data_IF_411455976775
#
_entry.id   IF_411455976775
#
_cell.length_a   1.000
_cell.length_b   1.000
_cell.length_c   1.000
_cell.angle_alpha   90.00
_cell.angle_beta   90.00
_cell.angle_gamma   90.00
#
_symmetry.space_group_name_H-M   'P 1'
#
loop_
_entity.id
_entity.type
_entity.pdbx_description
1 polymer ?
#
# COMPACT_ATOMS: atom_id res chain seq x y z
N UNK A 1 -53.96 22.21 8.71
CA UNK A 1 -53.58 20.66 8.76
C UNK A 1 -52.39 21.74 7.00
N UNK A 2 -51.41 21.89 6.76
CA UNK A 2 -50.08 21.19 7.40
C UNK A 2 -48.98 21.82 7.18
N UNK A 3 -47.89 22.07 8.03
CA UNK A 3 -47.17 22.92 8.66
C UNK A 3 -45.70 22.00 8.03
N UNK A 4 -45.11 22.30 7.11
CA UNK A 4 -44.06 22.57 6.82
C UNK A 4 -42.55 23.83 6.96
N UNK A 5 -42.28 23.52 8.08
CA UNK A 5 -40.78 24.38 9.35
C UNK A 5 -40.00 24.33 8.26
N UNK A 6 -39.51 25.77 8.12
CA UNK A 6 -38.04 26.09 7.47
C UNK A 6 -37.18 25.70 8.56
N UNK A 7 -35.96 25.11 8.35
CA UNK A 7 -35.11 24.78 9.39
C UNK A 7 -33.39 25.39 8.72
N UNK A 8 -33.31 27.01 9.41
CA UNK A 8 -32.35 27.41 8.99
C UNK A 8 -31.66 27.01 10.33
N UNK A 9 -30.44 26.26 9.00
CA UNK A 9 -28.85 26.01 10.34
C UNK A 9 -28.02 27.30 9.56
N UNK A 10 -27.96 28.18 10.21
CA UNK A 10 -26.54 28.95 10.92
C UNK A 10 -26.56 28.01 11.51
N UNK A 11 -24.90 27.47 10.88
CA UNK A 11 -23.90 27.01 11.53
C UNK A 11 -22.53 27.70 10.22
N UNK A 12 -22.66 28.47 11.42
CA UNK A 12 -20.52 29.46 11.02
C UNK A 12 -20.03 27.69 11.19
N UNK A 13 -19.09 27.57 10.23
CA UNK A 13 -18.17 26.62 10.43
C UNK A 13 -16.79 27.04 11.03
N UNK A 14 -16.28 26.46 11.72
CA UNK A 14 -14.94 27.51 12.75
C UNK A 14 -14.13 26.86 11.36
N UNK A 15 -13.64 27.70 10.94
CA UNK A 15 -12.08 28.16 10.33
C UNK A 15 -11.29 27.10 11.28
N UNK A 16 -10.83 26.29 11.35
CA UNK A 16 -9.65 25.85 11.68
C UNK A 16 -8.55 25.97 10.14
N UNK A 17 -7.94 26.65 10.64
CA UNK A 17 -6.31 26.54 9.68
C UNK A 17 -5.71 25.30 9.86
N UNK A 18 -5.95 24.82 8.40
CA UNK A 18 -5.04 23.31 8.64
C UNK A 18 -4.11 23.45 9.04
N UNK A 19 -3.50 22.71 9.97
CA UNK A 19 -2.40 22.37 10.34
C UNK A 19 -2.41 21.21 9.16
N UNK A 20 -1.24 21.14 8.09
CA UNK A 20 -1.00 19.91 7.59
C UNK A 20 -1.12 18.87 8.43
N UNK A 21 -1.55 17.39 7.85
CA UNK A 21 -1.29 16.11 8.49
C UNK A 21 0.27 15.97 7.92
N UNK A 22 0.82 16.12 9.55
CA UNK A 22 2.36 15.62 8.96
C UNK A 22 2.37 14.36 8.46
N UNK A 23 3.16 13.94 7.79
CA UNK A 23 3.09 12.51 7.66
C UNK A 23 3.69 11.31 7.98
N UNK A 24 2.92 10.70 8.47
CA UNK A 24 3.25 9.22 9.77
C UNK A 24 4.39 8.85 8.98
N UNK A 25 5.42 9.91 9.93
CA UNK A 25 7.22 9.06 9.99
C UNK A 25 7.16 7.38 9.96
N UNK A 26 7.75 6.79 9.67
CA UNK A 26 8.04 5.45 10.04
C UNK A 26 8.67 5.18 11.15
N UNK A 27 8.90 6.25 11.60
CA UNK A 27 9.38 6.64 13.13
C UNK A 27 8.46 6.32 14.02
N UNK A 28 6.93 6.64 13.81
CA UNK A 28 5.86 7.00 14.62
C UNK A 28 5.38 6.08 14.17
N UNK A 29 4.98 5.01 13.25
CA UNK A 29 4.44 4.26 13.25
C UNK A 29 5.20 2.89 14.34
N UNK A 30 6.53 3.16 14.23
CA UNK A 30 7.26 1.88 15.03
C UNK A 30 6.87 2.42 16.43
N UNK A 31 6.16 3.95 16.95
CA UNK A 31 6.17 3.97 18.07
C UNK A 31 4.44 3.78 18.70
N UNK A 32 3.99 3.63 17.57
CA UNK A 32 2.14 3.09 17.67
C UNK A 32 1.95 2.02 18.04
N UNK A 33 3.07 0.49 17.45
CA UNK A 33 2.93 -0.43 18.21
C UNK A 33 3.69 -0.82 19.89
N UNK A 34 2.99 -0.41 21.12
CA UNK A 34 3.70 -0.85 21.74
C UNK A 34 4.08 -1.74 22.32
N UNK A 35 5.33 -2.43 21.53
CA UNK A 35 6.84 -3.05 21.78
C UNK A 35 7.57 -2.90 20.87
N UNK A 36 8.39 -2.22 21.05
CA UNK A 36 9.93 -1.83 20.18
C UNK A 36 10.38 -2.80 19.50
N UNK A 37 11.18 -2.26 18.09
CA UNK A 37 11.60 -2.95 17.58
C UNK A 37 12.55 -4.49 18.50
N UNK A 38 13.24 -3.77 19.11
CA UNK A 38 13.97 -4.34 20.52
C UNK A 38 13.39 -5.44 21.01
N UNK A 39 12.07 -5.01 22.10
CA UNK A 39 12.00 -6.09 22.79
C UNK A 39 11.06 -7.28 21.25
N UNK A 40 10.54 -6.90 20.12
CA UNK A 40 10.26 -7.60 19.13
C UNK A 40 11.28 -8.89 18.94
N UNK A 41 12.41 -8.24 18.71
CA UNK A 41 13.80 -9.15 18.12
C UNK A 41 14.50 -9.31 19.83
N UNK A 42 14.08 -9.02 20.78
CA UNK A 42 14.58 -9.76 21.96
C UNK A 42 13.38 -10.70 22.14
N UNK A 43 12.37 -10.58 22.19
CA UNK A 43 11.26 -11.99 22.52
C UNK A 43 11.43 -12.98 21.55
N UNK A 44 11.87 -12.92 20.48
CA UNK A 44 11.82 -13.40 18.76
C UNK A 44 13.58 -14.51 19.07
N UNK A 45 14.56 -13.87 20.14
CA UNK A 45 15.40 -14.36 20.18
C UNK A 45 15.64 -15.53 21.58
N UNK A 46 14.57 -14.87 22.17
CA UNK A 46 14.38 -15.67 23.76
C UNK A 46 13.51 -16.80 23.50
N UNK A 47 12.63 -16.38 22.55
CA UNK A 47 11.53 -17.63 21.59
C UNK A 47 11.77 -18.74 20.75
N UNK A 48 13.12 -18.36 20.94
CA UNK A 48 13.69 -19.20 19.45
C UNK A 48 14.30 -20.38 20.10
N UNK A 49 14.99 -20.24 21.75
CA UNK A 49 15.83 -21.14 21.97
C UNK A 49 14.88 -22.02 22.77
N UNK A 50 13.71 -21.98 22.78
CA UNK A 50 12.37 -23.38 22.80
C UNK A 50 12.49 -24.08 22.10
N UNK A 51 12.43 -23.19 21.17
CA UNK A 51 12.10 -23.97 19.11
C UNK A 51 13.69 -25.10 18.75
N UNK A 52 14.48 -25.02 19.36
CA UNK A 52 16.05 -25.59 19.33
C UNK A 52 15.83 -27.36 19.89
N UNK A 53 14.64 -27.39 20.85
CA UNK A 53 14.42 -28.41 21.39
C UNK A 53 14.06 -29.69 20.76
N UNK A 54 15.27 -30.07 20.88
CA UNK A 54 15.56 -31.78 19.99
C UNK A 54 14.32 -32.97 20.28
N UNK A 55 13.30 -33.12 19.80
CA UNK A 55 11.98 -33.76 20.10
C UNK A 55 12.60 -35.52 20.29
N UNK A 56 13.70 -35.33 20.25
CA UNK A 56 14.19 -37.02 19.85
C UNK A 56 14.37 -37.61 21.62
N UNK A 57 14.80 -36.40 22.70
CA UNK A 57 14.59 -36.83 24.38
C UNK A 57 13.94 -36.57 24.72
N UNK A 58 13.21 -37.43 25.57
CA UNK A 58 12.11 -36.90 26.21
C UNK A 58 12.82 -36.01 27.86
N UNK A 59 11.87 -34.85 27.73
CA UNK A 59 12.63 -33.99 29.28
C UNK A 59 12.09 -34.14 29.99
N UNK A 60 12.78 -33.48 31.19
CA UNK A 60 12.81 -33.33 32.62
C UNK A 60 10.91 -33.73 33.00
N UNK A 61 10.71 -34.16 34.35
CA UNK A 61 9.31 -33.75 34.78
C UNK A 61 9.13 -32.19 34.98
N UNK A 62 10.54 -31.34 35.65
CA UNK A 62 10.32 -29.92 35.79
C UNK A 62 10.29 -29.42 35.09
N UNK A 63 11.27 -29.80 33.56
CA UNK A 63 10.75 -29.02 32.46
C UNK A 63 9.76 -28.87 31.70
N UNK A 64 9.12 -30.36 31.71
CA UNK A 64 7.72 -31.10 31.14
C UNK A 64 6.62 -29.90 31.92
N UNK A 65 6.63 -29.86 33.22
CA UNK A 65 5.97 -28.68 33.94
C UNK A 65 5.62 -27.22 33.66
N UNK A 66 7.14 -26.64 33.79
CA UNK A 66 7.47 -25.07 32.87
C UNK A 66 6.89 -25.22 31.74
N UNK A 67 6.80 -25.89 30.65
CA UNK A 67 6.45 -25.74 29.75
C UNK A 67 5.57 -25.53 29.29
N UNK A 68 4.29 -26.68 30.26
CA UNK A 68 2.70 -26.59 30.43
C UNK A 68 2.51 -25.43 30.55
N UNK A 69 3.23 -24.28 31.59
CA UNK A 69 2.65 -23.13 31.80
C UNK A 69 2.67 -22.11 30.92
N UNK A 70 4.13 -22.16 30.24
CA UNK A 70 4.86 -21.20 29.47
C UNK A 70 4.48 -20.72 27.97
N UNK A 71 4.03 -22.77 27.45
CA UNK A 71 3.83 -22.50 26.23
C UNK A 71 1.98 -21.97 25.75
N UNK A 72 1.29 -21.73 26.29
CA UNK A 72 0.00 -21.79 25.99
C UNK A 72 0.27 -20.42 25.97
N UNK A 73 0.77 -19.31 26.49
CA UNK A 73 0.90 -18.00 26.97
C UNK A 73 1.60 -17.66 26.05
N UNK A 74 2.30 -18.42 25.68
CA UNK A 74 3.57 -17.95 23.97
C UNK A 74 2.70 -18.05 23.19
N UNK A 75 1.71 -19.06 22.94
CA UNK A 75 0.92 -19.08 21.90
C UNK A 75 -0.13 -17.85 21.23
N UNK A 76 -0.89 -17.47 22.47
CA UNK A 76 -1.52 -16.64 23.00
C UNK A 76 -0.69 -15.10 22.43
N UNK A 77 0.44 -15.02 22.65
CA UNK A 77 1.09 -13.84 22.54
C UNK A 77 1.30 -14.10 20.92
N UNK A 78 1.44 -15.21 20.26
CA UNK A 78 2.11 -15.11 19.12
C UNK A 78 0.85 -14.75 17.88
N UNK A 79 -0.38 -15.35 18.02
CA UNK A 79 -1.96 -15.03 17.93
C UNK A 79 -2.29 -13.63 18.15
N UNK A 80 -2.16 -13.09 19.27
CA UNK A 80 -2.06 -11.36 18.96
C UNK A 80 -1.18 -10.61 18.16
N UNK A 81 -0.17 -10.90 17.79
CA UNK A 81 0.64 -10.63 16.99
C UNK A 81 0.50 -10.75 15.93
N UNK A 82 -0.26 -12.16 15.10
CA UNK A 82 -0.47 -12.74 13.59
C UNK A 82 -1.87 -11.34 13.80
N UNK A 83 -2.44 -11.52 14.25
CA UNK A 83 -3.86 -10.43 14.79
C UNK A 83 -3.34 -9.29 14.04
N UNK A 84 -2.33 -8.60 14.91
CA UNK A 84 -1.87 -7.24 14.97
C UNK A 84 -1.40 -6.82 13.32
N UNK A 85 -0.41 -7.92 12.54
CA UNK A 85 -0.33 -8.04 11.55
C UNK A 85 -1.25 -8.09 10.69
N UNK A 86 -2.17 -8.19 10.87
CA UNK A 86 -3.28 -8.59 9.49
C UNK A 86 -3.91 -7.26 9.69
N UNK A 87 -4.03 -7.16 10.95
CA UNK A 87 -4.44 -5.53 10.89
C UNK A 87 -3.94 -4.29 10.06
N UNK A 88 -2.80 -4.36 10.26
CA UNK A 88 -2.01 -3.72 9.78
C UNK A 88 -2.04 -3.67 8.11
N UNK A 89 -1.85 -4.66 7.43
CA UNK A 89 -1.61 -5.39 6.43
C UNK A 89 -2.97 -4.87 5.71
N UNK A 90 -4.19 -5.30 6.48
CA UNK A 90 -5.01 -4.52 5.83
C UNK A 90 -5.41 -3.01 5.59
N UNK A 91 -4.75 -2.05 6.91
CA UNK A 91 -4.50 -1.15 6.32
C UNK A 91 -3.70 -0.04 5.55
N UNK A 92 -2.89 -1.01 5.06
CA UNK A 92 -1.53 -0.40 3.85
C UNK A 92 -2.09 -0.59 2.91
N UNK A 93 -3.09 -2.01 2.38
CA UNK A 93 -3.66 -2.10 1.30
C UNK A 93 -4.75 -0.90 0.92
N UNK A 94 -5.89 -0.54 1.72
CA UNK A 94 -6.35 0.86 1.82
C UNK A 94 -5.78 1.63 1.66
N UNK A 95 -4.54 2.15 2.36
CA UNK A 95 -4.01 2.85 1.85
C UNK A 95 -3.34 3.22 -0.08
N UNK A 96 -2.93 2.02 -0.10
CA UNK A 96 -2.41 2.01 -0.83
C UNK A 96 -4.13 2.16 -2.34
N UNK A 97 -4.82 1.63 -2.15
CA UNK A 97 -6.00 1.31 -2.92
C UNK A 97 -6.35 2.98 -3.35
N UNK A 98 -6.18 3.53 -2.16
CA UNK A 98 -6.59 5.47 -2.16
C UNK A 98 -5.56 5.55 -2.87
N UNK A 99 -4.41 5.34 -2.73
CA UNK A 99 -2.71 6.34 -3.72
C UNK A 99 -3.24 5.42 -4.79
N UNK A 100 -3.65 4.43 -5.26
CA UNK A 100 -3.39 4.26 -6.83
C UNK A 100 -4.82 5.09 -7.45
N UNK A 101 -6.48 5.30 -6.70
CA UNK A 101 -7.43 6.07 -7.07
C UNK A 101 -6.48 7.04 -7.43
N UNK A 102 -6.13 7.79 -6.13
CA UNK A 102 -5.43 9.35 -6.28
C UNK A 102 -4.30 9.72 -8.01
N UNK A 103 -4.01 9.10 -8.15
CA UNK A 103 -2.97 8.66 -9.38
C UNK A 103 -4.06 8.99 -10.83
N UNK A 104 -4.95 7.70 -10.57
CA UNK A 104 -5.65 7.39 -11.99
C UNK A 104 -6.54 9.04 -11.71
N UNK A 105 -7.04 9.30 -11.39
CA UNK A 105 -7.77 10.61 -11.01
C UNK A 105 -7.23 11.52 -11.54
N UNK A 106 -5.73 12.00 -11.35
CA UNK A 106 -5.02 12.67 -11.90
C UNK A 106 -4.69 12.78 -13.60
N UNK A 107 -4.21 11.55 -13.72
CA UNK A 107 -4.17 11.01 -15.26
C UNK A 107 -5.58 11.48 -15.80
N UNK A 108 -6.83 11.26 -15.65
CA UNK A 108 -8.28 11.55 -16.01
C UNK A 108 -7.89 12.68 -16.23
N UNK A 109 -7.99 13.44 -15.10
CA UNK A 109 -8.13 15.09 -15.15
C UNK A 109 -6.94 15.82 -16.57
N UNK A 110 -5.66 14.78 -16.29
CA UNK A 110 -4.93 15.37 -17.50
C UNK A 110 -5.17 15.57 -18.87
N UNK A 111 -5.88 13.80 -19.32
CA UNK A 111 -6.59 13.44 -19.98
C UNK A 111 -7.58 14.39 -20.67
N UNK A 112 -8.24 14.90 -19.88
CA UNK A 112 -9.65 15.56 -20.19
C UNK A 112 -9.18 16.99 -20.75
N UNK A 113 -7.88 17.47 -19.64
CA UNK A 113 -7.01 18.69 -19.94
C UNK A 113 -6.59 18.77 -21.54
N UNK A 114 -5.83 17.73 -21.97
CA UNK A 114 -5.03 17.90 -23.23
C UNK A 114 -5.97 17.70 -24.47
N UNK A 115 -7.16 16.80 -24.38
CA UNK A 115 -8.33 16.78 -24.89
C UNK A 115 -8.88 18.21 -25.35
N UNK A 116 -9.23 19.08 -24.46
CA UNK A 116 -9.75 20.25 -24.59
C UNK A 116 -8.89 21.05 -25.33
N UNK A 117 -7.23 21.12 -24.62
CA UNK A 117 -6.30 21.72 -25.79
C UNK A 117 -6.84 21.38 -27.59
N UNK A 118 -6.69 20.03 -27.03
CA UNK A 118 -6.77 19.46 -28.86
C UNK A 118 -8.03 20.43 -29.66
N UNK A 119 -8.94 19.82 -28.96
CA UNK A 119 -10.48 20.53 -29.84
C UNK A 119 -10.52 22.19 -29.42
N UNK A 120 -9.34 22.95 -28.88
CA UNK A 120 -9.66 24.64 -29.15
C UNK A 120 -8.47 24.64 -29.95
N UNK A 121 -7.18 23.76 -30.20
CA UNK A 121 -6.03 23.71 -31.44
C UNK A 121 -7.49 23.39 -33.56
N UNK A 122 -7.90 22.23 -32.98
CA UNK A 122 -8.52 22.11 -34.27
C UNK A 122 -9.81 22.98 -34.36
N UNK A 123 -10.31 23.48 -33.59
CA UNK A 123 -11.67 25.00 -33.46
C UNK A 123 -10.56 26.44 -34.77
N UNK A 124 -9.98 26.82 -33.85
CA UNK A 124 -8.68 27.35 -34.99
C UNK A 124 -8.25 27.19 -36.18
N UNK A 125 -7.63 25.77 -36.34
CA UNK A 125 -7.07 25.76 -37.27
C UNK A 125 -7.50 25.92 -38.51
N UNK A 126 -8.90 25.96 -38.95
CA UNK A 126 -9.76 26.52 -40.32
C UNK A 126 -9.04 27.96 -40.04
N UNK A 127 -8.90 28.96 -39.27
CA UNK A 127 -8.71 30.28 -39.53
C UNK A 127 -7.12 30.71 -39.93
N UNK A 128 -6.49 30.09 -39.11
CA UNK A 128 -4.85 29.77 -39.07
C UNK A 128 -4.44 29.36 -40.51
N UNK A 129 -5.32 28.21 -41.37
CA UNK A 129 -4.82 27.72 -42.13
C UNK A 129 -5.50 28.31 -43.63
N UNK A 130 -6.47 29.31 -43.46
CA UNK A 130 -6.94 30.24 -44.20
C UNK A 130 -5.85 31.63 -44.51
N UNK A 131 -5.41 31.96 -42.88
CA UNK A 131 -3.98 33.09 -43.25
C UNK A 131 -3.30 32.78 -43.84
N UNK A 132 -2.69 31.21 -43.02
CA UNK A 132 -1.27 30.55 -43.94
C UNK A 132 -1.87 30.33 -45.13
N UNK A 133 -2.94 30.01 -46.16
CA UNK A 133 -3.03 30.30 -47.21
C UNK A 133 -2.94 31.37 -48.07
N UNK A 134 -3.19 32.05 -47.21
CA UNK A 134 -3.21 33.76 -47.64
C UNK A 134 -1.34 34.28 -48.19
N UNK A 135 -0.96 33.84 -46.69
CA UNK A 135 0.51 34.45 -46.60
C UNK A 135 1.21 33.57 -47.50
N UNK A 136 0.79 32.40 -47.77
CA UNK A 136 1.80 31.41 -48.88
C UNK A 136 1.22 32.40 -49.98
N UNK A 137 0.30 32.55 -50.79
CA UNK A 137 -0.28 33.22 -52.11
C UNK A 137 0.99 34.12 -52.09
N UNK A 138 1.20 35.36 -51.42
CA UNK A 138 1.98 36.17 -51.42
C UNK A 138 3.37 35.49 -51.23
N UNK A 139 3.96 34.88 -50.38
CA UNK A 139 5.26 34.54 -50.54
C UNK A 139 5.59 33.85 -51.79
N UNK A 140 4.89 32.98 -52.67
CA UNK A 140 5.05 32.45 -53.38
C UNK A 140 5.42 33.11 -54.89
N UNK A 141 4.09 34.39 -54.62
CA UNK A 141 4.42 35.29 -55.85
C UNK A 141 5.53 36.01 -55.22
N UNK A 142 5.96 36.27 -54.40
CA UNK A 142 7.50 36.71 -54.46
C UNK A 142 8.61 36.07 -54.34
N UNK A 143 8.42 34.60 -54.47
CA UNK A 143 9.62 33.63 -55.18
C UNK A 143 10.18 33.27 -53.94
N UNK A 144 9.85 33.86 -52.47
CA UNK A 144 10.12 33.50 -51.31
C UNK A 144 10.11 32.03 -51.09
N UNK A 145 8.98 30.86 -51.17
CA UNK A 145 8.54 29.70 -50.75
C UNK A 145 8.32 28.64 -52.28
N UNK A 146 8.18 27.17 -52.24
CA UNK A 146 7.96 26.58 -53.09
C UNK A 146 6.44 25.46 -52.67
N UNK A 147 5.85 25.34 -53.37
CA UNK A 147 4.63 24.47 -52.73
C UNK A 147 4.93 23.03 -52.12
N UNK A 148 5.91 22.66 -52.84
CA UNK A 148 6.37 21.28 -51.92
C UNK A 148 6.49 22.13 -50.48
N UNK A 149 7.42 23.14 -49.97
CA UNK A 149 7.60 23.30 -48.49
C UNK A 149 6.17 24.07 -47.69
N UNK A 150 5.23 24.39 -48.84
CA UNK A 150 4.08 24.76 -48.12
C UNK A 150 3.26 23.30 -47.61
N UNK A 151 2.62 22.70 -48.63
CA UNK A 151 2.30 21.48 -48.09
C UNK A 151 2.90 20.48 -47.25
N UNK A 152 4.30 20.17 -46.82
CA UNK A 152 5.14 20.29 -45.55
C UNK A 152 4.46 20.64 -44.23
N UNK A 153 4.75 22.02 -44.47
CA UNK A 153 4.37 23.01 -43.69
C UNK A 153 2.72 23.61 -42.79
N UNK A 154 1.72 22.95 -43.65
CA UNK A 154 0.84 22.64 -43.47
C UNK A 154 0.49 21.15 -42.72
N UNK A 155 0.92 19.93 -42.83
CA UNK A 155 0.72 19.40 -42.50
C UNK A 155 1.60 18.72 -41.32
N UNK A 156 2.59 19.62 -40.76
CA UNK A 156 2.94 20.09 -39.88
C UNK A 156 2.23 20.68 -38.73
N UNK A 157 1.25 21.83 -39.36
CA UNK A 157 0.43 22.54 -38.51
C UNK A 157 -0.97 21.68 -38.33
N UNK A 158 -1.29 20.72 -39.26
CA UNK A 158 -2.33 20.40 -38.95
C UNK A 158 -2.38 19.68 -37.44
N UNK A 159 -3.53 19.80 -36.71
CA UNK A 159 -3.50 19.68 -35.08
C UNK A 159 -3.52 17.84 -35.08
N UNK A 160 -2.89 16.98 -34.46
CA UNK A 160 -2.89 15.61 -34.40
C UNK A 160 -3.70 15.02 -33.27
N UNK A 161 -4.38 14.38 -33.18
CA UNK A 161 -5.00 14.15 -31.55
C UNK A 161 -4.26 13.10 -31.07
N UNK A 162 -4.02 13.64 -29.97
CA UNK A 162 -3.30 12.62 -28.86
C UNK A 162 -3.82 11.53 -28.46
N UNK A 163 -2.78 10.53 -28.34
CA UNK A 163 -2.91 9.27 -28.07
C UNK A 163 -3.00 8.95 -26.75
N UNK A 164 -3.66 7.50 -26.31
CA UNK A 164 -3.42 7.77 -24.31
C UNK A 164 -2.30 7.40 -23.83
N UNK A 165 -1.51 6.79 -24.59
CA UNK A 165 -0.09 6.56 -24.48
C UNK A 165 0.60 7.94 -24.18
N UNK A 166 0.95 8.90 -24.97
CA UNK A 166 1.49 9.99 -24.86
C UNK A 166 0.85 10.80 -24.18
N UNK A 167 -0.55 10.99 -23.74
CA UNK A 167 -1.01 11.22 -22.33
C UNK A 167 -0.64 10.79 -21.13
N UNK A 168 -0.59 9.84 -21.08
CA UNK A 168 -0.40 8.49 -19.82
C UNK A 168 1.30 9.39 -19.80
N UNK A 169 2.14 9.33 -20.51
CA UNK A 169 3.73 9.39 -20.33
C UNK A 169 3.82 10.68 -19.76
N UNK A 170 3.03 11.48 -20.68
CA UNK A 170 2.73 13.26 -19.97
C UNK A 170 2.63 12.99 -18.60
N UNK A 171 1.44 12.22 -17.82
CA UNK A 171 1.21 12.24 -16.39
C UNK A 171 2.11 11.55 -15.79
N UNK A 172 3.02 10.47 -16.30
CA UNK A 172 4.12 10.24 -15.38
C UNK A 172 5.02 10.37 -14.84
N UNK A 173 5.09 11.94 -15.73
CA UNK A 173 6.80 12.76 -14.94
C UNK A 173 5.99 13.13 -14.18
N UNK A 174 4.53 13.64 -14.20
CA UNK A 174 4.21 14.66 -13.09
C UNK A 174 3.76 13.58 -11.38
N UNK A 175 3.46 12.70 -11.70
CA UNK A 175 3.08 11.63 -10.93
C UNK A 175 4.38 11.19 -9.98
N UNK A 176 5.47 11.19 -10.45
CA UNK A 176 6.91 10.58 -9.61
C UNK A 176 7.03 10.51 -8.53
N UNK A 177 6.23 11.15 -7.67
CA UNK A 177 6.36 11.27 -6.27
C UNK A 177 5.30 10.18 -5.19
N UNK A 178 4.31 10.14 -6.12
CA UNK A 178 2.70 9.82 -5.98
C UNK A 178 3.35 7.94 -5.93
N UNK A 179 4.15 7.50 -7.24
CA UNK A 179 4.46 6.53 -7.56
C UNK A 179 5.91 5.73 -6.70
N UNK A 180 6.61 6.55 -6.42
CA UNK A 180 7.37 6.30 -4.69
C UNK A 180 6.34 6.01 -3.91
N UNK A 181 5.53 7.09 -3.44
CA UNK A 181 4.85 6.26 -2.12
C UNK A 181 4.05 5.35 -2.35
N UNK A 182 3.58 4.97 -3.42
CA UNK A 182 2.97 3.52 -4.45
C UNK A 182 4.37 2.32 -3.54
N UNK A 183 5.32 2.55 -4.29
CA UNK A 183 6.19 1.52 -4.54
C UNK A 183 6.57 1.25 -2.65
N UNK A 184 6.40 2.70 -1.68
CA UNK A 184 7.04 2.15 0.13
C UNK A 184 5.96 1.73 0.26
N UNK A 185 4.83 1.66 -0.44
CA UNK A 185 3.47 1.08 0.81
C UNK A 185 3.79 -0.41 0.17
N UNK A 186 4.44 -0.78 -1.01
CA UNK A 186 4.05 -2.03 -1.43
C UNK A 186 5.54 -2.71 -0.41
N UNK A 187 6.64 -1.98 -1.13
CA UNK A 187 7.82 -2.69 0.12
C UNK A 187 7.20 -2.99 1.46
N UNK A 188 6.22 -2.10 2.33
CA UNK A 188 6.20 -2.01 3.49
C UNK A 188 4.83 -3.27 3.61
N UNK A 189 3.89 -3.62 2.33
CA UNK A 189 3.13 -4.88 2.63
C UNK A 189 4.22 -5.79 2.56
N UNK A 190 5.01 -6.17 1.68
CA UNK A 190 6.03 -7.23 1.26
C UNK A 190 6.31 -7.93 3.03
N UNK A 191 7.15 -7.00 3.54
CA UNK A 191 8.02 -6.87 5.29
C UNK A 191 6.63 -6.90 6.03
N UNK A 192 5.35 -7.20 5.87
CA UNK A 192 4.66 -7.35 6.59
C UNK A 192 4.13 -8.79 6.55
N UNK A 193 4.10 -9.13 5.06
CA UNK A 193 4.01 -11.19 4.46
C UNK A 193 4.80 -11.68 5.30
N UNK A 194 5.70 -11.14 4.86
CA UNK A 194 7.54 -12.05 5.52
C UNK A 194 7.19 -12.03 6.82
N UNK A 195 6.95 -11.34 7.73
CA UNK A 195 6.59 -11.26 8.89
C UNK A 195 5.45 -12.33 9.74
N UNK A 196 3.97 -12.13 8.71
CA UNK A 196 2.92 -13.00 8.57
C UNK A 196 3.48 -13.92 8.90
N UNK A 197 4.32 -14.47 7.98
CA UNK A 197 4.59 -16.01 7.59
C UNK A 197 5.85 -16.52 8.50
N UNK A 198 6.75 -15.91 9.39
CA UNK A 198 7.50 -16.01 10.38
C UNK A 198 7.08 -16.18 11.11
N UNK A 199 5.83 -15.24 11.87
CA UNK A 199 4.91 -15.91 13.01
C UNK A 199 4.33 -17.18 12.89
N UNK A 200 3.59 -17.54 11.88
CA UNK A 200 3.05 -18.83 11.33
C UNK A 200 3.65 -19.71 11.80
N UNK A 201 5.02 -19.95 11.17
CA UNK A 201 6.17 -20.90 11.64
C UNK A 201 6.37 -21.26 12.93
N UNK A 202 6.43 -20.09 13.67
CA UNK A 202 6.74 -19.89 15.02
C UNK A 202 5.55 -20.78 15.67
N UNK A 203 4.23 -19.88 15.56
CA UNK A 203 3.58 -20.89 16.08
C UNK A 203 3.06 -22.29 16.00
N UNK A 204 3.48 -22.76 14.91
CA UNK A 204 3.18 -24.16 14.32
C UNK A 204 3.93 -24.88 15.24
N UNK A 205 5.06 -24.37 15.34
CA UNK A 205 6.45 -25.08 16.27
C UNK A 205 5.38 -24.85 17.99
N UNK A 206 5.53 -24.16 18.42
CA UNK A 206 4.86 -24.29 19.88
C UNK A 206 3.53 -25.08 19.58
N UNK A 207 3.11 -25.51 18.76
CA UNK A 207 1.57 -26.24 18.73
C UNK A 207 1.86 -27.38 18.88
N UNK A 208 2.79 -28.09 17.96
CA UNK A 208 3.38 -29.27 17.92
C UNK A 208 4.17 -29.66 19.49
N UNK A 209 4.91 -28.64 20.00
CA UNK A 209 5.91 -28.42 20.97
C UNK A 209 4.57 -29.08 22.14
N UNK A 210 3.69 -27.98 22.17
CA UNK A 210 2.56 -28.41 22.84
C UNK A 210 1.55 -29.49 23.06
N UNK A 211 1.29 -30.24 21.60
CA UNK A 211 0.78 -31.42 21.92
C UNK A 211 1.53 -32.60 22.12
N UNK A 212 3.13 -32.48 22.29
CA UNK A 212 4.14 -32.90 22.44
C UNK A 212 3.71 -33.62 23.90
N UNK A 213 4.19 -32.19 24.49
CA UNK A 213 3.93 -32.33 26.26
C UNK A 213 2.81 -32.71 26.84
N UNK A 214 1.63 -32.17 25.79
CA UNK A 214 0.26 -32.80 26.65
C UNK A 214 0.29 -34.67 26.56
N UNK A 215 1.22 -35.28 25.65
CA UNK A 215 1.33 -36.68 25.18
C UNK A 215 2.47 -37.48 26.65
N UNK A 216 3.31 -36.38 27.33
CA UNK A 216 4.17 -36.86 27.97
C UNK A 216 3.51 -36.91 29.27
N UNK A 217 3.37 -35.43 29.55
CA UNK A 217 1.83 -35.52 30.85
C UNK A 217 0.89 -36.62 31.25
N UNK A 218 0.19 -36.60 29.70
CA UNK A 218 -0.64 -38.03 29.79
C UNK A 218 0.10 -38.93 30.14
N UNK A 219 1.17 -39.40 29.62
CA UNK A 219 2.20 -40.74 29.98
C UNK A 219 2.80 -40.59 31.57
N UNK A 220 3.25 -39.59 32.04
CA UNK A 220 3.56 -39.34 33.55
C UNK A 220 2.35 -39.63 34.59
N UNK A 221 0.94 -39.19 34.21
CA UNK A 221 -0.15 -39.64 34.76
C UNK A 221 -0.31 -40.77 34.60
N UNK A 222 -0.37 -41.91 34.02
CA UNK A 222 -0.29 -43.32 33.45
C UNK A 222 0.84 -44.23 34.17
N UNK A 223 2.24 -43.24 34.37
CA UNK A 223 3.21 -44.08 35.08
C UNK A 223 2.75 -44.03 36.89
N UNK A 224 2.59 -42.66 37.05
CA UNK A 224 2.36 -42.90 38.62
C UNK A 224 0.90 -43.42 38.74
N UNK A 225 -0.15 -43.91 38.25
CA UNK A 225 -1.43 -44.85 38.20
C UNK A 225 -0.81 -46.09 38.26
N UNK A 226 0.08 -46.84 37.78
CA UNK A 226 0.27 -48.01 37.45
C UNK A 226 1.61 -48.18 38.66
N UNK A 227 1.55 -47.21 39.85
CA UNK A 227 2.83 -47.90 40.79
C UNK A 227 3.92 -48.02 40.90
N UNK A 228 4.56 -47.59 39.46
CA UNK A 228 5.92 -48.22 39.36
C UNK A 228 6.47 -46.77 40.40
N UNK A 229 7.20 -47.48 41.63
CA UNK A 229 7.89 -46.27 42.38
C UNK A 229 9.35 -45.80 41.65
N UNK A 230 9.35 -44.62 41.84
CA UNK A 230 10.86 -44.62 41.84
C UNK A 230 12.11 -45.09 42.72
#
# INVERSE_FOLDING_TARGET
MSGLGSISIDRVAPKQKGKGISPLTVETVHGLIGVSTQEFNGCMEENFRLSEYNVSVRPDESVILEWMYKIPSKLDFINGLMVEVEIMKKNYLLMLAKKEDEIEFDRAKKRISIYQEYETKVSRYPEETKQFIKDFKTNVLEGKMTNSIAERLLMQKTPQKPTVNIMDDLSRVEDKKKREEVYALKETLNKYDELYKRLERVQQKFITLNFTIKKDVDYLIAEMRNGKNF
#
